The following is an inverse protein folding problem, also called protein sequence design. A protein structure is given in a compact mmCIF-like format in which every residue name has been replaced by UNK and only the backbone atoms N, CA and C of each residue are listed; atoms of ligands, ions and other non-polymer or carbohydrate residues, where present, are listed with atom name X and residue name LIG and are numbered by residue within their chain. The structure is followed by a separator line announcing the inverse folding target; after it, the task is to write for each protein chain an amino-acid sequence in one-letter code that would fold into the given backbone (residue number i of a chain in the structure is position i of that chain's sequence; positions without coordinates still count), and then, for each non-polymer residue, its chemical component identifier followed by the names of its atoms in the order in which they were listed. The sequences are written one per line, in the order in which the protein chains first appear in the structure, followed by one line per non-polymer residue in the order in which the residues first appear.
data_IF_015980710442
#
_entry.id   IF_015980710442
#
_cell.length_a   1.000
_cell.length_b   1.000
_cell.length_c   1.000
_cell.angle_alpha   90.00
_cell.angle_beta   90.00
_cell.angle_gamma   90.00
#
_symmetry.space_group_name_H-M   'P 1'
#
loop_
_entity.id
_entity.type
_entity.pdbx_description
1 polymer ?
#
# COMPACT_ATOMS: atom_id res chain seq x y z
N UNK A 1 6.88 -21.81 -0.43
CA UNK A 1 7.22 -21.41 1.04
C UNK A 1 5.74 -21.63 2.04
N UNK A 2 5.65 -22.61 3.10
CA UNK A 2 4.47 -22.84 3.77
C UNK A 2 4.26 -21.54 4.89
N UNK A 3 2.52 -20.93 4.99
CA UNK A 3 1.83 -20.04 5.33
C UNK A 3 1.88 -20.28 6.50
N UNK A 4 2.26 -19.85 7.45
CA UNK A 4 2.11 -19.83 9.12
C UNK A 4 0.78 -19.59 9.64
N UNK A 5 0.42 -19.65 10.51
CA UNK A 5 -1.04 -19.15 10.93
C UNK A 5 -0.79 -17.60 11.62
N UNK A 6 -1.25 -16.93 11.25
CA UNK A 6 -0.71 -15.16 11.47
C UNK A 6 -0.23 -14.61 10.28
N UNK A 7 0.23 -15.49 9.44
CA UNK A 7 0.73 -14.73 8.18
C UNK A 7 0.06 -14.13 7.35
N UNK A 8 0.44 -13.06 6.47
CA UNK A 8 -0.99 -12.47 5.53
C UNK A 8 -0.60 -13.02 4.06
N UNK A 9 -1.26 -13.67 3.21
CA UNK A 9 -0.80 -14.04 1.39
C UNK A 9 -1.55 -13.32 0.77
N UNK A 10 -1.12 -13.01 -0.09
CA UNK A 10 -1.75 -12.51 -1.18
C UNK A 10 -1.05 -12.69 -2.92
N UNK A 11 -0.86 -12.77 -3.94
CA UNK A 11 -0.73 -13.09 -5.16
C UNK A 11 1.00 -13.77 -5.40
N UNK A 12 0.78 -14.75 -4.44
CA UNK A 12 2.36 -15.03 -4.41
C UNK A 12 3.21 -14.26 -3.21
N UNK A 13 2.79 -12.83 -2.77
CA UNK A 13 3.65 -12.38 -1.42
C UNK A 13 3.18 -13.07 -0.15
N UNK A 14 4.08 -13.14 0.47
CA UNK A 14 3.70 -13.22 2.02
C UNK A 14 4.16 -12.40 2.82
N UNK A 15 3.51 -11.76 3.58
CA UNK A 15 3.75 -11.05 4.80
C UNK A 15 3.68 -11.89 5.44
N UNK A 16 4.94 -11.92 6.41
CA UNK A 16 5.47 -12.41 7.78
C UNK A 16 5.06 -11.94 9.09
N UNK A 17 4.15 -13.05 9.44
CA UNK A 17 3.37 -11.99 11.14
C UNK A 17 4.71 -11.11 11.62
N UNK A 18 5.59 -11.71 12.04
CA UNK A 18 6.84 -10.70 12.57
C UNK A 18 6.87 -9.13 11.94
N UNK A 19 7.14 -8.84 10.93
CA UNK A 19 7.04 -8.14 9.82
C UNK A 19 5.23 -7.03 10.18
N UNK A 20 3.99 -7.81 9.78
CA UNK A 20 2.84 -7.33 10.29
C UNK A 20 2.57 -6.84 11.66
N UNK A 21 3.25 -7.43 12.55
CA UNK A 21 2.97 -7.01 13.82
C UNK A 21 4.14 -5.64 14.22
N UNK A 22 5.24 -5.40 13.60
CA UNK A 22 5.73 -4.55 12.99
C UNK A 22 4.75 -2.98 12.64
N UNK A 23 4.52 -3.72 11.17
CA UNK A 23 3.54 -2.55 10.52
C UNK A 23 2.37 -1.92 11.85
N UNK A 24 1.26 -3.12 12.47
CA UNK A 24 0.66 -2.43 13.53
C UNK A 24 1.15 -1.69 14.27
N UNK A 25 2.21 -1.79 14.90
CA UNK A 25 3.10 -1.29 15.95
C UNK A 25 3.20 0.41 15.28
N UNK A 26 3.78 0.60 14.13
CA UNK A 26 3.55 1.80 13.62
C UNK A 26 2.63 2.71 13.31
N UNK A 27 1.23 2.03 12.94
CA UNK A 27 -0.04 2.28 12.55
C UNK A 27 -0.54 2.68 13.87
N UNK A 28 -0.51 1.77 14.80
CA UNK A 28 -0.63 2.53 16.30
C UNK A 28 -0.19 4.04 16.68
N UNK A 29 1.24 3.83 16.43
CA UNK A 29 2.14 4.69 16.97
C UNK A 29 1.78 6.15 16.01
N UNK A 30 1.31 6.21 14.56
CA UNK A 30 1.57 7.12 13.94
C UNK A 30 -0.40 7.84 13.46
N UNK A 31 -1.04 7.07 14.30
CA UNK A 31 -2.68 6.72 14.07
C UNK A 31 -3.26 6.64 12.84
N UNK A 32 -2.50 5.65 11.86
CA UNK A 32 -3.11 5.61 10.73
C UNK A 32 -3.64 3.84 10.42
N UNK A 33 -4.31 3.87 9.55
CA UNK A 33 -5.55 2.59 9.33
C UNK A 33 -4.76 1.47 9.15
N UNK A 34 -4.10 0.34 9.68
CA UNK A 34 -3.87 -0.78 9.09
C UNK A 34 -4.01 -1.33 7.55
N UNK A 35 -5.83 -1.45 7.76
CA UNK A 35 -6.03 -1.97 6.56
C UNK A 35 -5.29 -0.91 4.72
N UNK A 36 -5.51 0.60 5.22
CA UNK A 36 -4.65 1.29 4.47
C UNK A 36 -3.38 0.83 4.72
N UNK A 37 -2.86 0.66 5.61
CA UNK A 37 -0.97 0.36 5.62
C UNK A 37 -0.49 -0.88 4.67
N UNK A 38 -0.92 -1.86 5.05
CA UNK A 38 -1.04 -3.35 4.33
C UNK A 38 -1.42 -3.23 2.72
N UNK A 39 -2.48 -2.86 2.35
CA UNK A 39 -2.97 -2.70 1.19
C UNK A 39 -1.99 -1.96 0.44
N UNK A 40 -1.58 -0.47 0.87
CA UNK A 40 -0.66 0.13 0.04
C UNK A 40 0.74 -0.66 0.02
N UNK A 41 1.34 -1.05 0.86
CA UNK A 41 2.74 -1.95 0.76
C UNK A 41 2.74 -3.39 -0.13
N UNK A 42 1.58 -3.75 -0.06
CA UNK A 42 1.34 -4.77 -1.41
C UNK A 42 1.03 -4.26 -2.95
N UNK A 43 0.13 -3.18 -2.73
CA UNK A 43 0.22 -2.19 -4.43
C UNK A 43 1.49 -1.88 -4.86
N UNK A 44 2.50 -1.41 -3.62
CA UNK A 44 3.18 -0.80 -4.37
C UNK A 44 4.57 -1.90 -4.06
N UNK A 45 4.69 -2.23 -3.50
CA UNK A 45 5.62 -3.39 -3.01
C UNK A 45 6.03 -4.84 -3.26
N UNK A 46 4.79 -5.76 -3.42
CA UNK A 46 3.93 -6.99 -3.03
C UNK A 46 4.85 -7.29 -1.64
N UNK A 47 4.64 -6.61 -0.57
CA UNK A 47 4.89 -6.66 0.86
C UNK A 47 6.80 -7.46 0.85
N UNK A 48 7.34 -6.51 -0.10
CA UNK A 48 9.01 -7.10 0.04
C UNK A 48 9.19 -7.33 -1.40
N UNK A 49 8.03 -8.69 -2.12
CA UNK A 49 8.96 -9.11 -2.78
C UNK A 49 8.88 -8.76 -4.38
N UNK A 50 9.06 -7.39 -4.36
CA UNK A 50 8.86 -6.85 -6.21
C UNK A 50 10.58 -6.51 -6.19
N UNK A 51 11.29 -5.95 -7.48
CA UNK A 51 12.15 -6.40 -7.52
C UNK A 51 13.46 -4.87 -6.33
N UNK A 52 12.80 -3.85 -6.43
CA UNK A 52 13.30 -2.86 -5.42
C UNK A 52 12.94 -3.26 -3.90
N UNK A 53 11.74 -3.87 -4.13
CA UNK A 53 11.76 -4.50 -2.23
C UNK A 53 12.87 -5.49 -1.93
N UNK A 54 12.95 -6.42 -3.04
CA UNK A 54 14.09 -7.31 -2.74
C UNK A 54 15.61 -6.51 -2.89
N UNK A 55 15.95 -5.95 -3.84
CA UNK A 55 17.30 -5.15 -4.24
C UNK A 55 17.38 -3.85 -2.45
N UNK A 56 16.29 -3.22 -2.33
CA UNK A 56 16.46 -1.40 -1.88
C UNK A 56 15.95 -1.96 -0.59
N UNK A 57 15.28 -3.17 -0.22
CA UNK A 57 14.07 -2.54 0.70
C UNK A 57 12.84 -1.78 1.09
N UNK A 58 12.88 -1.33 -0.40
CA UNK A 58 11.92 0.06 -0.57
C UNK A 58 10.82 -0.68 -1.00
N UNK A 59 9.73 -0.58 0.37
CA UNK A 59 8.59 -1.25 -0.73
C UNK A 59 7.41 -0.10 -1.13
N UNK A 60 7.74 0.78 -0.71
CA UNK A 60 6.84 2.35 -1.21
C UNK A 60 7.43 2.83 -2.14
N UNK A 61 8.50 2.51 -2.95
CA UNK A 61 9.11 3.25 -4.46
C UNK A 61 9.94 4.31 -4.52
N UNK A 62 10.24 4.76 -2.68
CA UNK A 62 10.76 5.60 -2.29
C UNK A 62 12.44 6.45 -2.73
N UNK A 63 12.19 7.78 -3.70
CA UNK A 63 12.88 8.42 -5.00
C UNK A 63 14.04 8.72 -4.05
N UNK A 64 15.63 8.34 -4.36
CA UNK A 64 16.85 8.67 -3.75
C UNK A 64 16.82 10.12 -4.40
N UNK A 65 17.11 11.30 -3.25
CA UNK A 65 17.28 12.59 -3.18
C UNK A 65 18.61 13.11 -3.41
N UNK A 66 19.36 12.64 -3.36
CA UNK A 66 21.00 13.25 -2.92
C UNK A 66 21.74 13.14 -1.71
N UNK A 67 20.69 12.81 -0.76
CA UNK A 67 21.16 12.75 0.90
C UNK A 67 20.97 11.85 1.52
N UNK A 68 21.69 11.29 1.92
CA UNK A 68 21.70 10.38 2.46
C UNK A 68 21.02 10.23 3.89
N UNK A 69 20.89 11.34 4.81
CA UNK A 69 20.72 11.22 6.22
C UNK A 69 19.53 11.82 5.95
N UNK A 70 18.24 10.88 6.36
CA UNK A 70 16.90 11.45 6.23
C UNK A 70 16.12 12.39 7.31
N UNK A 71 15.22 12.80 7.82
CA UNK A 71 14.54 13.44 8.64
C UNK A 71 13.90 12.52 9.47
N UNK A 72 13.66 11.63 9.35
CA UNK A 72 13.11 10.03 10.21
C UNK A 72 14.32 9.79 11.12
N UNK A 73 15.60 10.41 10.81
CA UNK A 73 17.08 9.49 11.37
C UNK A 73 17.43 8.63 10.99
N UNK A 74 16.46 8.01 10.02
CA UNK A 74 17.36 6.96 9.14
C UNK A 74 18.06 7.25 7.84
N UNK A 75 19.47 6.42 7.81
CA UNK A 75 20.22 6.84 6.87
C UNK A 75 19.75 5.74 5.40
N UNK A 76 19.72 6.35 4.17
CA UNK A 76 19.69 5.76 3.17
C UNK A 76 21.14 5.98 2.39
N UNK A 77 21.07 4.82 0.96
CA UNK A 77 22.14 5.33 0.09
C UNK A 77 21.41 5.20 -0.96
N UNK A 78 22.28 5.48 -2.19
CA UNK A 78 21.68 5.38 -3.54
C UNK A 78 21.20 3.50 -3.91
N UNK A 79 20.03 3.35 -4.60
CA UNK A 79 19.63 2.17 -4.61
C UNK A 79 19.61 1.90 -6.14
N UNK A 80 19.08 1.10 -6.62
CA UNK A 80 18.62 0.63 -7.84
C UNK A 80 18.15 1.54 -9.07
N UNK A 81 18.31 2.27 -9.92
CA UNK A 81 18.14 2.55 -11.10
C UNK A 81 15.69 2.52 -11.31
N UNK A 82 15.43 3.91 -11.31
CA UNK A 82 14.19 4.02 -11.61
C UNK A 82 14.40 3.76 -13.15
N UNK A 83 12.78 3.21 -13.50
CA UNK A 83 12.44 3.43 -14.74
C UNK A 83 12.51 3.91 -15.89
N UNK A 84 13.28 4.16 -17.30
CA UNK A 84 14.14 5.03 -17.85
C UNK A 84 13.10 6.24 -17.91
N UNK A 85 12.12 6.21 -18.26
CA UNK A 85 11.16 7.61 -17.99
C UNK A 85 10.52 7.93 -16.72
N UNK A 86 10.81 7.23 -15.90
CA UNK A 86 11.28 8.38 -14.12
C UNK A 86 12.45 9.15 -14.24
N UNK A 87 13.42 8.31 -14.96
CA UNK A 87 15.01 8.98 -14.40
C UNK A 87 15.17 8.79 -12.72
N UNK A 88 16.52 9.35 -12.60
CA UNK A 88 16.59 8.81 -11.19
C UNK A 88 16.82 7.12 -10.21
N UNK A 89 17.19 6.90 -9.17
CA UNK A 89 17.15 5.79 -8.38
C UNK A 89 16.22 6.04 -7.04
N UNK A 90 16.22 4.68 -6.71
CA UNK A 90 15.66 4.51 -5.27
C UNK A 90 16.32 4.57 -3.96
N UNK A 91 15.75 4.88 -3.01
CA UNK A 91 16.78 4.84 -1.86
C UNK A 91 16.69 3.28 -1.67
N UNK A 92 17.90 2.93 -1.18
CA UNK A 92 18.23 1.58 -0.51
C UNK A 92 18.56 1.64 1.14
N UNK A 93 17.57 0.89 1.48
CA UNK A 93 17.60 0.92 2.97
C UNK A 93 18.23 -0.38 3.53
N UNK A 94 19.12 -0.01 4.61
CA UNK A 94 19.70 -1.30 5.55
C UNK A 94 18.89 -2.39 5.72
N UNK A 95 17.51 -2.05 6.28
CA UNK A 95 16.32 -3.46 6.60
C UNK A 95 15.43 -2.59 6.39
N UNK A 96 14.38 -3.37 5.96
CA UNK A 96 13.02 -3.01 5.99
C UNK A 96 12.38 -2.42 7.23
N UNK A 97 12.97 -2.48 8.73
CA UNK A 97 12.68 -1.78 9.71
C UNK A 97 12.83 -0.03 9.42
N UNK A 98 14.15 0.18 8.73
CA UNK A 98 14.27 1.60 8.26
C UNK A 98 13.80 1.96 7.06
N UNK A 99 13.42 1.37 6.10
CA UNK A 99 11.80 1.50 5.58
C UNK A 99 11.20 1.71 6.13
N UNK A 100 10.29 1.19 6.99
CA UNK A 100 9.08 1.25 7.38
C UNK A 100 9.47 2.20 8.50
N UNK A 101 10.26 2.98 9.09
CA UNK A 101 10.27 4.29 9.98
C UNK A 101 10.65 5.29 9.14
N UNK A 102 11.10 5.27 7.99
CA UNK A 102 10.88 6.34 7.33
C UNK A 102 9.62 6.81 6.30
N UNK A 103 8.73 5.86 5.75
CA UNK A 103 8.16 5.59 5.29
C UNK A 103 6.60 6.31 5.96
N UNK A 104 6.79 5.71 7.76
CA UNK A 104 5.65 5.88 8.05
C UNK A 104 5.67 7.41 8.82
N UNK A 105 7.33 8.14 8.99
CA UNK A 105 7.45 8.98 9.10
C UNK A 105 6.99 10.34 8.55
N UNK A 106 6.61 9.73 6.87
CA UNK A 106 6.24 10.79 5.71
C UNK A 106 4.76 10.60 6.42
N UNK A 107 3.99 10.02 6.52
CA UNK A 107 2.69 9.69 6.72
C UNK A 107 2.03 10.46 8.05
N UNK A 108 2.84 10.37 9.16
CA UNK A 108 2.66 10.90 10.55
C UNK A 108 1.84 12.11 10.85
N UNK A 109 1.06 12.36 11.69
CA UNK A 109 0.78 13.93 11.55
C UNK A 109 1.57 15.08 11.38
N UNK A 110 1.21 15.96 10.43
CA UNK A 110 2.28 16.83 10.66
C UNK A 110 3.26 16.27 9.10
N UNK A 111 3.10 15.24 8.91
CA UNK A 111 3.99 14.49 7.40
C UNK A 111 3.79 15.36 5.90
N UNK A 112 4.44 14.76 5.39
CA UNK A 112 4.30 15.46 3.98
C UNK A 112 2.55 14.86 3.15
N UNK A 113 2.48 13.65 3.81
CA UNK A 113 0.88 13.31 3.41
C UNK A 113 0.12 13.18 4.75
N UNK A 114 -1.34 13.57 4.38
CA UNK A 114 -2.73 13.73 5.44
C UNK A 114 -3.18 12.69 5.51
N UNK A 115 -2.31 11.72 6.14
CA UNK A 115 -2.70 9.79 6.01
C UNK A 115 -3.88 10.28 7.63
N UNK A 116 -2.70 10.40 8.20
CA UNK A 116 -2.82 10.27 10.02
C UNK A 116 -4.50 10.56 10.19
N UNK A 117 -5.14 10.03 11.19
CA UNK A 117 -6.28 10.16 11.17
C UNK A 117 -7.46 9.86 10.79
N UNK A 118 -6.83 9.80 9.16
CA UNK A 118 -7.92 9.71 8.56
C UNK A 118 -9.15 8.25 8.69
N UNK A 119 -9.95 8.43 8.74
CA UNK A 119 -11.35 7.40 9.34
C UNK A 119 -11.83 6.42 7.72
N UNK A 120 -11.54 6.52 6.92
CA UNK A 120 -11.94 5.68 6.10
C UNK A 120 -10.32 5.17 5.17
N UNK A 121 -10.76 3.80 4.38
CA UNK A 121 -9.39 4.08 3.33
C UNK A 121 -9.58 4.63 2.14
N UNK A 122 -10.60 5.39 1.31
CA UNK A 122 -10.44 6.55 0.56
C UNK A 122 -10.21 7.55 1.37
N UNK A 123 -10.34 8.29 2.19
CA UNK A 123 -9.80 9.40 3.06
C UNK A 123 -8.32 9.04 3.08
N UNK A 124 -7.75 7.76 3.65
CA UNK A 124 -6.30 7.87 3.67
C UNK A 124 -5.60 7.88 2.20
N UNK A 125 -5.89 6.83 1.45
CA UNK A 125 -5.34 7.41 0.11
C UNK A 125 -5.59 8.44 -0.50
N UNK A 126 -6.96 9.63 -0.41
CA UNK A 126 -6.95 10.90 -0.72
C UNK A 126 -5.68 11.71 -0.45
N UNK A 127 -5.49 11.60 1.01
CA UNK A 127 -4.31 12.40 2.19
C UNK A 127 -2.89 12.05 1.33
N UNK A 128 -2.71 10.99 0.47
CA UNK A 128 -1.30 10.49 -0.11
C UNK A 128 -1.25 11.61 -1.23
N UNK A 129 -2.23 12.54 -1.67
CA UNK A 129 -2.13 12.94 -2.93
C UNK A 129 -2.75 14.46 -2.45
N UNK A 130 -2.02 15.99 -3.58
CA UNK A 130 -2.48 16.95 -3.17
C UNK A 130 -3.73 17.44 -3.56
N UNK A 131 -4.45 16.52 -3.93
CA UNK A 131 -6.13 16.96 -3.78
C UNK A 131 -6.51 16.69 -2.15
N UNK A 132 -6.13 15.83 -1.51
CA UNK A 132 -6.30 15.56 0.15
C UNK A 132 -5.52 16.12 0.89
N UNK A 133 -4.73 17.19 0.46
CA UNK A 133 -3.84 17.98 1.31
C UNK A 133 -2.33 18.06 1.58
N UNK A 134 -2.02 16.63 0.56
CA UNK A 134 -0.35 16.42 0.91
C UNK A 134 0.42 17.04 0.04
N UNK A 135 1.55 17.64 0.37
CA UNK A 135 2.75 18.41 -0.40
C UNK A 135 2.98 17.78 -1.49
N UNK A 136 2.82 16.50 -1.70
CA UNK A 136 3.24 16.07 -3.42
C UNK A 136 2.31 14.96 -3.53
N UNK A 137 2.13 14.43 -4.54
CA UNK A 137 1.18 13.23 -5.52
C UNK A 137 2.02 12.29 -5.32
N UNK A 138 1.53 11.34 -4.22
CA UNK A 138 2.51 10.13 -3.99
C UNK A 138 2.87 9.15 -5.31
N UNK A 139 1.70 9.35 -6.25
CA UNK A 139 2.08 8.29 -7.47
C UNK A 139 1.82 9.93 -8.42
N UNK A 140 2.50 9.02 -9.68
CA UNK A 140 2.31 10.41 -11.00
C UNK A 140 0.94 9.74 -11.83
N UNK A 141 0.60 8.94 -11.43
CA UNK A 141 -0.88 8.66 -12.17
C UNK A 141 -2.23 9.16 -11.56
N UNK A 142 -1.79 10.00 -10.34
CA UNK A 142 -2.85 10.80 -9.74
C UNK A 142 -4.07 10.03 -8.97
N UNK A 143 -4.50 10.60 -8.17
CA UNK A 143 -5.63 10.08 -7.00
C UNK A 143 -6.76 9.38 -7.62
N UNK A 144 -7.24 10.02 -8.88
CA UNK A 144 -8.37 9.01 -8.99
C UNK A 144 -8.19 7.57 -10.09
N UNK A 145 -6.75 7.45 -10.43
CA UNK A 145 -6.59 6.13 -11.25
C UNK A 145 -5.56 5.21 -9.84
N UNK A 146 -5.36 5.89 -8.82
CA UNK A 146 -4.71 5.56 -7.84
C UNK A 146 -5.52 4.76 -6.94
N UNK A 147 -6.67 5.31 -6.49
CA UNK A 147 -7.73 5.00 -5.31
C UNK A 147 -8.77 3.79 -6.09
N UNK A 148 -8.89 3.50 -7.44
CA UNK A 148 -9.33 2.50 -8.21
C UNK A 148 -8.69 1.45 -7.96
N UNK A 149 -7.41 1.42 -8.41
CA UNK A 149 -6.44 0.24 -8.66
C UNK A 149 -6.30 -0.90 -7.28
N UNK A 150 -6.02 0.88 -5.73
CA UNK A 150 -5.68 0.45 -4.53
C UNK A 150 -6.90 -0.23 -4.05
N UNK A 151 -7.72 0.16 -4.16
CA UNK A 151 -9.70 -0.33 -3.61
C UNK A 151 -9.37 -1.70 -4.02
N UNK A 152 -9.56 -1.70 -5.55
CA UNK A 152 -9.15 -3.80 -6.26
C UNK A 152 -8.14 -4.22 -5.92
N UNK A 153 -7.30 -4.00 -5.45
CA UNK A 153 -5.99 -4.53 -4.04
C UNK A 153 -6.50 -4.96 -2.73
N UNK A 154 -7.12 -4.25 -2.35
CA UNK A 154 -8.33 -4.07 -0.80
C UNK A 154 -8.89 -5.24 -0.59
N UNK A 155 -9.35 -5.24 -1.82
CA UNK A 155 -10.60 -6.05 -1.91
C UNK A 155 -10.55 -7.49 -2.08
N UNK A 156 -9.49 -7.56 -3.11
CA UNK A 156 -8.02 -9.07 -3.64
C UNK A 156 -7.60 -9.44 -2.24
N UNK A 157 -6.91 -8.04 -1.66
CA UNK A 157 -6.09 -9.34 -0.33
C UNK A 157 -7.69 -10.17 0.77
N UNK A 158 -8.32 -9.06 0.77
CA UNK A 158 -9.32 -9.08 2.05
C UNK A 158 -9.86 -10.66 1.23
N UNK A 159 -10.58 -11.23 -0.13
CA UNK A 159 -10.95 -12.12 -0.43
C UNK A 159 -10.08 -13.32 0.32
N UNK A 160 -8.71 -13.31 0.13
CA UNK A 160 -8.13 -14.62 0.48
C UNK A 160 -7.76 -14.31 2.02
N UNK A 161 -7.81 -13.47 3.04
CA UNK A 161 -7.31 -13.12 4.01
C UNK A 161 -8.51 -12.91 5.15
N UNK A 162 -9.87 -12.66 4.74
CA UNK A 162 -10.65 -11.96 5.14
C UNK A 162 -10.88 -10.85 5.43
N UNK A 163 -11.62 -9.87 6.25
CA UNK A 163 -11.44 -8.47 5.97
C UNK A 163 -10.66 -8.52 7.09
N UNK A 164 -9.84 -6.51 6.28
CA UNK A 164 -8.35 -6.01 7.14
C UNK A 164 -8.91 -5.14 8.51
N UNK A 165 -9.96 -4.98 8.29
CA UNK A 165 -11.18 -4.13 9.01
C UNK A 165 -10.53 -4.85 10.72
N UNK A 166 -10.31 -5.92 10.68
CA UNK A 166 -9.81 -7.04 11.95
C UNK A 166 -9.00 -6.13 12.52
N UNK A 167 -7.45 -5.67 11.67
CA UNK A 167 -6.48 -5.04 12.30
C UNK A 167 -6.53 -3.59 12.58
N UNK A 168 -7.64 -2.85 11.65
CA UNK A 168 -7.84 -1.43 12.62
C UNK A 168 -8.80 -0.96 13.91
N UNK A 169 -9.65 -2.07 14.25
CA UNK A 169 -10.10 -2.20 15.25
C UNK A 169 -9.26 -3.18 15.97
N UNK A 170 -8.12 -3.43 16.05
CA UNK A 170 -7.11 -4.23 16.97
C UNK A 170 -6.05 -3.57 17.55
N UNK A 171 -6.12 -2.37 16.54
CA UNK A 171 -5.29 -1.41 16.87
C UNK A 171 -5.98 0.21 17.61
N UNK A 172 -7.33 -0.01 18.07
CA UNK A 172 -8.34 1.22 17.99
C UNK A 172 -8.25 2.40 17.62
N UNK A 173 -7.95 2.20 16.33
CA UNK A 173 -7.75 3.31 15.17
C UNK A 173 -9.06 2.63 14.21
N UNK A 174 -9.45 4.17 13.78
CA UNK A 174 -10.66 4.07 13.00
C UNK A 174 -12.37 4.38 14.14
N UNK A 175 -13.00 4.61 14.13
CA UNK A 175 -14.25 4.87 14.43
C UNK A 175 -15.22 4.18 14.35
N UNK A 176 -14.81 3.07 13.55
CA UNK A 176 -15.82 2.08 12.54
C UNK A 176 -16.71 2.27 11.13
N UNK A 177 -16.09 3.95 10.70
CA UNK A 177 -16.59 4.33 9.47
C UNK A 177 -16.06 3.59 8.22
N UNK A 178 -16.37 3.24 7.18
CA UNK A 178 -16.30 2.02 6.62
C UNK A 178 -16.48 2.88 4.91
N UNK A 179 -15.59 2.96 4.37
CA UNK A 179 -16.16 2.83 2.53
C UNK A 179 -17.21 1.97 1.99
N UNK A 180 -17.72 2.51 1.55
CA UNK A 180 -18.60 1.60 0.81
C UNK A 180 -17.85 1.32 -0.37
N UNK A 181 -16.79 0.16 -0.44
CA UNK A 181 -16.24 -0.21 -1.61
C UNK A 181 -17.25 -1.15 -2.70
N UNK A 182 -17.61 -0.97 -3.76
CA UNK A 182 -18.38 -2.31 -3.86
C UNK A 182 -17.74 -1.82 -5.72
N UNK A 183 -17.20 -3.19 -5.98
CA UNK A 183 -16.64 -3.44 -7.38
C UNK A 183 -17.03 -4.15 -8.40
N UNK A 184 -18.04 -3.26 -9.04
CA UNK A 184 -18.62 -3.88 -10.36
C UNK A 184 -17.43 -4.00 -11.43
N UNK A 185 -17.10 -5.14 -11.49
CA UNK A 185 -16.74 -6.05 -13.07
C UNK A 185 -17.67 -5.80 -14.06
N UNK A 186 -17.32 -4.62 -14.82
CA UNK A 186 -17.88 -4.88 -15.89
C UNK A 186 -17.13 -5.67 -17.25
N UNK A 187 -17.72 -6.65 -18.16
CA UNK A 187 -17.05 -6.96 -19.34
C UNK A 187 -15.63 -7.80 -19.35
N UNK A 188 -15.96 -9.13 -18.60
CA UNK A 188 -15.03 -9.94 -19.19
C UNK A 188 -16.00 -11.08 -20.61
N UNK A 189 -14.63 -10.64 -22.27
CA UNK A 189 -15.14 -11.05 -22.97
C UNK A 189 -14.60 -12.78 -22.73
N UNK A 190 -15.33 -13.97 -23.36
CA UNK A 190 -14.70 -15.29 -23.72
C UNK A 190 -15.67 -15.38 -24.64
N UNK A 191 -14.76 -16.13 -25.48
CA UNK A 191 -15.00 -17.16 -26.83
C UNK A 191 -15.19 -18.40 -26.99
N UNK A 192 -16.12 -18.94 -27.36
CA UNK A 192 -16.16 -20.26 -27.23
C UNK A 192 -17.08 -20.50 -28.51
N UNK A 193 -16.27 -21.34 -29.28
CA UNK A 193 -16.32 -22.08 -30.82
C UNK A 193 -16.39 -20.71 -31.50
N UNK A 194 -15.74 -19.24 -31.73
CA UNK A 194 -15.71 -18.35 -32.20
C UNK A 194 -16.82 -17.72 -32.56
N UNK A 195 -17.89 -17.60 -31.10
CA UNK A 195 -18.71 -16.50 -30.35
C UNK A 195 -18.40 -16.04 -29.58
N UNK A 196 -18.22 -14.69 -29.62
CA UNK A 196 -18.07 -13.63 -28.54
C UNK A 196 -19.09 -13.57 -27.42
N UNK A 197 -18.68 -13.90 -26.21
CA UNK A 197 -19.94 -13.74 -25.17
C UNK A 197 -19.43 -12.31 -24.00
N UNK A 198 -20.26 -11.59 -23.79
CA UNK A 198 -19.87 -10.73 -22.85
C UNK A 198 -20.63 -10.93 -21.51
N UNK A 199 -19.63 -11.50 -20.06
CA UNK A 199 -20.38 -11.58 -19.55
C UNK A 199 -20.63 -10.19 -18.77
N UNK A 200 -22.04 -10.44 -18.52
CA UNK A 200 -22.42 -8.95 -18.08
C UNK A 200 -23.02 -10.12 -16.31
N UNK A 201 -22.65 -9.48 -14.99
CA UNK A 201 -23.29 -9.96 -14.12
C UNK A 201 -24.82 -9.13 -13.93
N UNK A 202 -25.95 -9.54 -13.69
CA UNK A 202 -27.23 -8.95 -13.27
C UNK A 202 -27.80 -9.48 -12.13
N UNK A 203 -27.94 -8.76 -11.01
CA UNK A 203 -28.53 -8.44 -9.46
C UNK A 203 -29.46 -9.90 -9.65
N UNK A 204 -29.78 -10.76 -8.80
CA UNK A 204 -30.25 -11.74 -8.22
C UNK A 204 -31.24 -10.79 -7.48
#
# INVERSE_FOLDING_TARGET
MKNHEGDLSFNGAILKKAVLDRILANCKKHDILPSYALTILHYEGLWGTSAVGKADNNWGGMTWTGQGQRPSGVTVTQGSARPSNEGGHYMHYASVDDFLTDWFYLLRAGGSYKVSGAKTFSEAVKGMFKVGGAVYDYAASGFDSYIVGASSRLKAIEAENGSLDKFDKATDIGDGSKDKIDITIEGIEVTINGITYELTKKPV
#
